data_IF_257028971044
#
_entry.id   IF_257028971044
#
_cell.length_a   1.000
_cell.length_b   1.000
_cell.length_c   1.000
_cell.angle_alpha   90.00
_cell.angle_beta   90.00
_cell.angle_gamma   90.00
#
_symmetry.space_group_name_H-M   'P 1'
#
loop_
_entity.id
_entity.type
_entity.pdbx_description
1 polymer ?
#
# COMPACT_ATOMS: atom_id res chain seq x y z
N UNK A 1 -25.84 22.78 -24.42
CA UNK A 1 -26.45 22.11 -23.08
C UNK A 1 -24.89 22.10 -22.88
N UNK A 2 -24.50 22.59 -21.35
CA UNK A 2 -23.41 22.68 -20.51
C UNK A 2 -23.40 21.99 -19.22
N UNK A 3 -22.00 21.82 -19.13
CA UNK A 3 -21.67 20.64 -18.21
C UNK A 3 -21.17 21.66 -17.16
N UNK A 4 -21.63 21.40 -15.71
CA UNK A 4 -21.60 22.03 -14.65
C UNK A 4 -21.55 21.19 -13.13
N UNK A 5 -20.74 21.70 -12.40
CA UNK A 5 -20.76 20.74 -11.28
C UNK A 5 -21.02 21.98 -9.85
N UNK A 6 -21.96 21.24 -9.31
CA UNK A 6 -22.64 22.07 -8.11
C UNK A 6 -22.20 21.24 -7.02
N UNK A 7 -21.39 21.96 -5.80
CA UNK A 7 -21.49 21.64 -4.51
C UNK A 7 -22.13 22.22 -3.20
N UNK A 8 -23.16 21.82 -2.46
CA UNK A 8 -24.06 22.74 -1.56
C UNK A 8 -24.30 21.81 -0.26
N UNK A 9 -24.68 22.62 0.89
CA UNK A 9 -24.70 21.38 1.82
C UNK A 9 -26.35 21.71 1.98
N UNK A 10 -26.95 20.58 2.38
CA UNK A 10 -28.12 19.99 2.61
C UNK A 10 -28.39 19.38 3.68
N UNK A 11 -29.89 19.82 4.27
CA UNK A 11 -29.93 19.51 5.82
C UNK A 11 -30.39 17.94 5.25
N UNK A 12 -29.79 17.02 6.72
CA UNK A 12 -29.71 15.38 6.47
C UNK A 12 -31.12 15.48 7.06
N UNK A 13 -32.08 15.46 6.22
CA UNK A 13 -33.39 15.31 6.37
C UNK A 13 -34.09 14.57 5.11
N UNK A 14 -35.11 13.82 5.61
CA UNK A 14 -36.17 13.21 4.61
C UNK A 14 -36.85 14.16 3.91
N UNK A 15 -36.98 14.48 2.31
CA UNK A 15 -37.61 15.47 1.43
C UNK A 15 -36.46 16.74 1.43
N UNK A 16 -35.51 17.17 1.99
CA UNK A 16 -35.05 18.29 1.64
C UNK A 16 -33.96 17.97 -0.14
N UNK A 17 -33.30 16.93 -0.33
CA UNK A 17 -32.49 16.76 -1.56
C UNK A 17 -33.93 16.77 -2.69
N UNK A 18 -34.68 16.22 -2.51
CA UNK A 18 -36.05 16.58 -2.95
C UNK A 18 -36.74 17.95 -3.41
N UNK A 19 -36.15 18.87 -2.56
CA UNK A 19 -36.82 19.80 -2.91
C UNK A 19 -35.76 20.76 -3.72
N UNK A 20 -34.35 20.50 -3.74
CA UNK A 20 -33.02 21.13 -3.93
C UNK A 20 -33.44 20.53 -5.80
N UNK A 21 -33.50 19.53 -6.10
CA UNK A 21 -33.60 18.90 -7.20
C UNK A 21 -34.92 18.92 -7.88
N UNK A 22 -35.95 19.20 -7.32
CA UNK A 22 -37.06 19.75 -7.43
C UNK A 22 -36.58 21.35 -8.38
N UNK A 23 -35.64 22.47 -7.75
CA UNK A 23 -35.62 23.38 -7.62
C UNK A 23 -34.84 23.58 -9.17
N UNK A 24 -33.53 22.69 -9.37
CA UNK A 24 -33.31 22.29 -10.52
C UNK A 24 -33.60 22.14 -11.65
N UNK A 25 -34.61 20.81 -11.50
CA UNK A 25 -35.39 20.76 -12.54
C UNK A 25 -36.46 21.62 -13.24
N UNK A 26 -36.93 22.78 -12.73
CA UNK A 26 -37.62 23.94 -12.74
C UNK A 26 -36.83 24.83 -13.78
N UNK A 27 -35.53 24.76 -13.52
CA UNK A 27 -34.94 25.77 -14.44
C UNK A 27 -34.39 24.76 -16.07
N UNK A 28 -34.39 23.49 -15.81
CA UNK A 28 -34.08 23.05 -17.47
C UNK A 28 -33.14 22.10 -17.02
N UNK A 29 -32.21 21.80 -15.68
CA UNK A 29 -31.40 21.21 -15.47
C UNK A 29 -31.49 19.80 -15.28
N UNK A 30 -30.91 19.51 -15.82
CA UNK A 30 -30.72 17.74 -15.49
C UNK A 30 -29.32 16.74 -14.63
N UNK A 31 -29.70 16.43 -14.02
CA UNK A 31 -28.74 15.85 -12.75
C UNK A 31 -28.13 14.74 -12.97
N UNK A 32 -26.89 14.59 -13.30
CA UNK A 32 -25.81 13.36 -14.50
C UNK A 32 -25.46 12.17 -13.09
N UNK A 33 -24.84 12.71 -12.45
CA UNK A 33 -24.13 12.05 -11.15
C UNK A 33 -24.79 13.41 -9.48
N UNK A 34 -24.98 12.34 -8.69
CA UNK A 34 -24.95 13.03 -7.21
C UNK A 34 -24.09 12.12 -6.44
N UNK A 35 -23.20 12.94 -5.25
CA UNK A 35 -22.81 12.02 -4.66
C UNK A 35 -23.01 13.26 -2.86
N UNK A 36 -23.74 12.17 -2.11
CA UNK A 36 -23.91 12.72 -0.81
C UNK A 36 -22.85 12.07 0.27
N UNK A 37 -22.51 13.55 0.77
CA UNK A 37 -21.26 12.96 1.66
C UNK A 37 -21.85 13.82 3.10
N UNK A 38 -21.74 12.95 3.96
CA UNK A 38 -22.62 13.42 5.58
C UNK A 38 -21.31 13.84 6.27
N UNK A 39 -22.07 14.84 6.79
CA UNK A 39 -21.10 15.63 7.84
C UNK A 39 -21.86 16.18 9.38
N UNK A 40 -21.13 16.55 10.06
CA UNK A 40 -21.78 17.38 11.12
C UNK A 40 -22.95 18.48 10.91
N UNK A 41 -22.38 18.83 9.81
CA UNK A 41 -23.84 20.18 9.83
C UNK A 41 -24.65 20.12 8.28
N UNK A 42 -25.12 18.97 8.41
CA UNK A 42 -25.57 17.85 7.08
C UNK A 42 -24.92 17.39 6.24
N UNK A 43 -25.38 17.20 5.22
CA UNK A 43 -25.13 16.67 3.84
C UNK A 43 -24.34 17.58 3.03
N UNK A 44 -23.17 17.10 2.32
CA UNK A 44 -22.84 18.07 1.47
C UNK A 44 -22.87 17.01 0.02
N UNK A 45 -23.73 17.93 -0.92
CA UNK A 45 -24.50 17.26 -1.98
C UNK A 45 -23.59 17.07 -3.15
N UNK A 46 -22.58 16.66 -4.03
CA UNK A 46 -22.10 16.35 -5.05
C UNK A 46 -22.47 16.38 -5.99
N UNK A 47 -22.92 17.83 -7.12
CA UNK A 47 -23.96 16.98 -8.42
C UNK A 47 -23.29 17.62 -9.34
N UNK A 48 -22.87 16.71 -10.70
CA UNK A 48 -22.72 16.97 -11.52
C UNK A 48 -23.77 16.82 -12.54
N UNK A 49 -23.86 17.87 -13.36
CA UNK A 49 -25.30 18.64 -14.11
C UNK A 49 -25.15 18.88 -15.63
N UNK A 50 -26.03 18.73 -16.71
CA UNK A 50 -26.48 19.32 -17.75
C UNK A 50 -27.10 20.27 -17.84
N UNK A 51 -26.71 21.50 -17.93
CA UNK A 51 -27.70 22.54 -17.50
C UNK A 51 -28.01 23.43 -19.50
N UNK A 52 -29.06 24.51 -19.49
CA UNK A 52 -29.10 25.15 -20.74
C UNK A 52 -27.95 26.06 -21.44
N UNK A 53 -27.56 26.52 -21.55
CA UNK A 53 -26.57 27.19 -22.57
C UNK A 53 -26.93 28.88 -21.71
N UNK A 54 -27.86 29.04 -21.68
CA UNK A 54 -28.41 30.15 -21.30
C UNK A 54 -27.76 30.62 -19.76
N UNK A 55 -28.16 29.23 -19.26
CA UNK A 55 -27.98 29.39 -17.53
C UNK A 55 -26.61 30.38 -17.21
N UNK A 56 -26.20 30.70 -16.25
CA UNK A 56 -24.93 31.19 -15.88
C UNK A 56 -24.85 30.52 -14.80
N UNK A 57 -23.63 31.10 -13.72
CA UNK A 57 -23.42 30.26 -12.47
C UNK A 57 -24.49 30.72 -11.59
N UNK A 58 -24.45 32.15 -11.30
CA UNK A 58 -25.49 32.78 -10.29
C UNK A 58 -27.10 32.45 -10.63
N UNK A 59 -27.74 32.66 -11.40
CA UNK A 59 -28.87 31.65 -11.59
C UNK A 59 -28.39 30.17 -11.14
N UNK A 60 -27.86 29.22 -11.02
CA UNK A 60 -27.30 27.77 -10.95
C UNK A 60 -27.28 27.88 -9.29
N UNK A 61 -26.64 29.61 -8.60
CA UNK A 61 -26.59 29.63 -7.32
C UNK A 61 -27.56 29.61 -6.44
N UNK A 62 -28.87 30.24 -7.31
CA UNK A 62 -29.82 31.11 -6.68
C UNK A 62 -31.10 29.69 -6.66
N UNK A 63 -31.00 29.09 -8.14
CA UNK A 63 -31.40 27.81 -7.61
C UNK A 63 -31.69 27.01 -6.69
N UNK A 64 -30.18 26.11 -6.51
CA UNK A 64 -30.20 25.61 -5.37
C UNK A 64 -30.29 26.40 -4.05
N UNK A 65 -29.82 27.71 -3.94
CA UNK A 65 -30.90 28.73 -2.52
C UNK A 65 -32.35 28.49 -2.57
N UNK A 66 -32.90 28.62 -3.43
CA UNK A 66 -34.21 28.13 -3.41
C UNK A 66 -35.08 26.60 -3.02
N UNK A 67 -33.84 25.87 -3.35
CA UNK A 67 -33.55 24.41 -2.71
C UNK A 67 -33.08 23.98 -1.55
N UNK A 68 -33.18 25.06 -0.65
CA UNK A 68 -32.37 24.94 0.24
C UNK A 68 -31.23 24.46 0.68
N UNK A 69 -30.19 24.33 -0.28
CA UNK A 69 -29.39 24.18 -0.03
C UNK A 69 -28.56 25.27 0.11
N UNK A 70 -27.45 25.29 0.83
CA UNK A 70 -26.09 26.30 1.77
C UNK A 70 -25.14 26.09 1.76
N UNK A 71 -24.15 26.96 1.12
CA UNK A 71 -22.62 26.93 1.44
C UNK A 71 -22.34 26.07 -0.55
N UNK A 72 -22.87 27.05 -1.15
CA UNK A 72 -23.00 26.78 -2.49
C UNK A 72 -21.61 27.05 -3.19
N UNK A 73 -21.40 26.29 -4.31
CA UNK A 73 -20.32 26.61 -4.58
C UNK A 73 -20.41 25.78 -6.43
N UNK A 74 -20.17 26.82 -7.28
CA UNK A 74 -20.70 26.30 -8.66
C UNK A 74 -19.61 26.39 -9.61
N UNK A 75 -19.25 25.37 -10.14
CA UNK A 75 -18.09 25.61 -11.66
C UNK A 75 -18.13 24.95 -12.66
N UNK A 76 -17.67 25.23 -13.91
CA UNK A 76 -18.31 24.37 -15.33
C UNK A 76 -16.93 23.04 -14.96
N UNK A 77 -17.96 22.36 -15.57
CA UNK A 77 -16.73 21.15 -15.91
C UNK A 77 -17.02 20.63 -17.47
N UNK A 78 -15.72 19.33 -17.23
CA UNK A 78 -15.44 18.88 -18.99
C UNK A 78 -16.17 17.29 -18.53
N UNK A 79 -15.77 16.97 -19.91
CA UNK A 79 -16.35 15.52 -20.47
C UNK A 79 -15.82 14.69 -19.38
N UNK A 80 -14.27 14.83 -18.75
CA UNK A 80 -13.31 13.88 -17.67
C UNK A 80 -14.58 14.08 -16.53
N UNK A 81 -15.37 15.22 -15.89
CA UNK A 81 -16.18 14.91 -14.67
C UNK A 81 -17.50 13.87 -15.38
N UNK A 82 -17.78 13.25 -16.27
CA UNK A 82 -18.50 12.30 -16.55
C UNK A 82 -17.95 10.85 -15.60
N UNK A 83 -16.73 10.78 -16.28
CA UNK A 83 -16.18 9.40 -15.26
C UNK A 83 -16.72 9.62 -13.61
N UNK A 84 -17.46 8.56 -13.28
CA UNK A 84 -17.51 8.29 -11.58
C UNK A 84 -16.20 8.17 -10.86
N UNK A 85 -16.58 8.57 -9.49
CA UNK A 85 -15.42 8.50 -8.49
C UNK A 85 -14.84 7.64 -8.55
N UNK A 86 -15.51 6.20 -8.30
CA UNK A 86 -14.80 4.95 -8.11
C UNK A 86 -13.67 4.41 -9.73
N UNK A 87 -14.42 4.74 -10.28
CA UNK A 87 -13.34 4.42 -11.81
C UNK A 87 -11.81 5.19 -11.74
N UNK A 88 -12.45 6.65 -10.93
CA UNK A 88 -11.23 7.96 -11.54
C UNK A 88 -10.10 6.87 -10.26
N UNK A 89 -10.67 6.45 -9.30
CA UNK A 89 -10.07 6.28 -7.92
C UNK A 89 -9.10 5.26 -8.14
N UNK A 90 -9.65 4.18 -9.01
CA UNK A 90 -8.81 2.49 -9.37
C UNK A 90 -8.29 3.35 -10.94
N UNK A 91 -8.24 3.88 -11.58
CA UNK A 91 -7.46 4.78 -12.38
C UNK A 91 -5.96 5.50 -11.53
N UNK A 92 -6.14 6.25 -10.50
CA UNK A 92 -4.79 6.53 -10.02
C UNK A 92 -4.32 5.29 -8.95
N UNK A 93 -5.07 4.68 -8.42
CA UNK A 93 -4.40 3.22 -7.93
C UNK A 93 -3.60 2.78 -9.27
N UNK A 94 -3.62 2.35 -10.19
CA UNK A 94 -3.18 1.97 -11.04
C UNK A 94 -1.90 2.96 -11.67
N UNK A 95 -1.99 3.93 -11.69
CA UNK A 95 -0.85 4.70 -12.07
C UNK A 95 0.00 4.71 -10.70
N UNK A 96 -0.19 4.74 -9.63
CA UNK A 96 0.93 4.54 -8.23
C UNK A 96 1.58 3.52 -8.21
N UNK A 97 1.10 2.10 -8.71
CA UNK A 97 1.55 0.68 -9.03
C UNK A 97 2.36 0.83 -9.61
N UNK A 98 2.54 2.19 -10.93
CA UNK A 98 3.53 2.06 -12.06
C UNK A 98 4.39 3.33 -11.59
N UNK A 99 4.06 3.98 -10.48
CA UNK A 99 5.28 5.12 -10.84
C UNK A 99 4.73 5.52 -8.84
N UNK A 100 4.84 5.19 -8.14
CA UNK A 100 5.17 5.60 -6.36
C UNK A 100 5.18 7.16 -6.12
N UNK A 101 5.95 7.61 -7.00
CA UNK A 101 6.98 8.66 -6.51
C UNK A 101 5.25 9.80 -6.72
N UNK A 102 4.51 9.65 -7.58
CA UNK A 102 3.41 10.65 -8.10
C UNK A 102 2.55 10.76 -7.43
N UNK A 103 2.74 10.26 -5.68
CA UNK A 103 1.44 10.33 -4.92
C UNK A 103 0.95 11.70 -4.76
N UNK A 104 1.95 12.38 -4.54
CA UNK A 104 1.45 14.05 -4.90
C UNK A 104 0.56 14.89 -6.08
N UNK A 105 0.92 14.40 -7.51
CA UNK A 105 0.10 13.97 -8.64
C UNK A 105 -1.30 13.49 -8.64
N UNK A 106 -1.18 12.37 -7.90
CA UNK A 106 -2.23 11.23 -7.89
C UNK A 106 -3.03 12.51 -6.74
N UNK A 107 -2.57 13.11 -5.45
CA UNK A 107 -3.66 13.88 -4.69
C UNK A 107 -4.40 15.08 -5.32
N UNK A 108 -3.47 15.71 -5.77
CA UNK A 108 -3.86 16.80 -6.69
C UNK A 108 -4.82 16.32 -7.41
N UNK A 109 -4.70 15.22 -8.37
CA UNK A 109 -5.94 14.95 -9.34
C UNK A 109 -7.66 14.66 -8.59
N UNK A 110 -7.11 13.75 -7.62
CA UNK A 110 -8.37 13.03 -6.99
C UNK A 110 -8.75 14.37 -6.41
N UNK A 111 -8.39 15.36 -5.83
CA UNK A 111 -9.35 15.96 -4.71
C UNK A 111 -9.24 17.27 -5.39
N UNK A 112 -9.15 17.53 -6.76
CA UNK A 112 -8.93 18.75 -7.57
C UNK A 112 -8.38 20.00 -6.36
N UNK A 113 -7.23 19.70 -5.60
CA UNK A 113 -6.62 20.31 -5.18
C UNK A 113 -5.31 21.57 -6.06
N UNK A 114 -5.63 22.66 -5.55
CA UNK A 114 -4.61 23.83 -6.49
C UNK A 114 -3.04 23.71 -5.86
N UNK A 115 -2.49 23.19 -4.79
CA UNK A 115 -1.25 23.03 -4.34
C UNK A 115 -1.35 21.57 -3.51
N UNK A 116 -0.31 20.78 -3.96
CA UNK A 116 0.30 19.64 -3.19
C UNK A 116 1.29 19.78 -2.90
N UNK A 117 1.82 19.59 -1.87
CA UNK A 117 3.55 19.50 -1.49
C UNK A 117 3.53 18.41 -0.74
N UNK A 118 4.62 18.21 -0.66
CA UNK A 118 5.32 17.09 0.78
C UNK A 118 6.60 17.81 1.70
N UNK A 119 6.21 17.51 3.34
CA UNK A 119 7.27 17.76 3.66
C UNK A 119 7.51 16.41 4.63
N UNK A 120 9.34 16.65 4.90
CA UNK A 120 9.76 15.82 5.61
C UNK A 120 9.35 16.16 6.91
N UNK A 121 9.05 14.85 8.50
CA UNK A 121 8.34 15.28 9.37
C UNK A 121 9.29 16.22 10.18
N UNK A 122 8.09 17.65 10.18
CA UNK A 122 7.95 18.19 11.11
C UNK A 122 7.02 18.21 12.29
N UNK A 123 7.32 18.25 13.38
CA UNK A 123 6.98 18.09 14.99
C UNK A 123 5.99 18.85 15.09
N UNK A 124 4.58 18.25 15.44
CA UNK A 124 3.79 19.36 15.67
C UNK A 124 2.49 19.92 14.71
N UNK A 125 2.22 19.57 13.44
CA UNK A 125 0.95 19.63 12.64
C UNK A 125 -0.11 19.33 12.94
N UNK A 126 -1.19 19.90 13.04
CA UNK A 126 -3.01 19.10 13.80
C UNK A 126 -2.78 18.71 12.42
N UNK A 127 -2.98 17.38 12.34
CA UNK A 127 -3.75 16.58 11.06
C UNK A 127 -5.21 16.46 11.11
N UNK A 128 -5.62 16.53 9.90
CA UNK A 128 -7.02 17.11 9.50
C UNK A 128 -7.43 17.92 8.22
N UNK A 129 -8.65 18.37 8.27
CA UNK A 129 -9.04 19.26 7.46
C UNK A 129 -9.09 20.77 8.42
N UNK A 130 -8.78 21.68 7.65
CA UNK A 130 -8.98 23.62 8.10
C UNK A 130 -9.41 24.15 6.74
N UNK A 131 -11.14 24.09 6.58
CA UNK A 131 -11.45 24.66 5.53
C UNK A 131 -11.11 23.97 4.22
N UNK A 132 -10.92 24.79 3.53
CA UNK A 132 -9.80 24.55 1.81
C UNK A 132 -8.51 24.22 2.24
N UNK A 133 -8.27 24.04 3.71
CA UNK A 133 -6.57 23.31 3.71
C UNK A 133 -6.87 21.82 4.32
N UNK A 134 -5.86 21.12 3.82
CA UNK A 134 -5.57 19.72 4.15
C UNK A 134 -4.87 18.98 4.95
N UNK A 135 -4.13 18.14 5.77
CA UNK A 135 -2.69 17.92 6.25
C UNK A 135 -3.01 16.14 6.50
N UNK A 136 -2.16 15.47 5.55
CA UNK A 136 -2.24 14.40 5.90
C UNK A 136 -0.93 13.80 6.31
N UNK A 137 -0.59 12.78 6.85
CA UNK A 137 0.35 11.60 7.73
C UNK A 137 0.88 10.91 6.38
N UNK A 138 2.31 10.77 5.95
CA UNK A 138 2.92 10.00 5.12
C UNK A 138 3.26 8.94 5.49
N UNK A 139 2.74 7.18 6.02
CA UNK A 139 3.33 6.10 6.77
C UNK A 139 4.70 5.86 6.09
N UNK A 140 5.20 6.39 5.33
CA UNK A 140 7.03 6.45 4.72
C UNK A 140 7.48 7.42 5.65
N UNK A 141 6.42 8.49 6.11
CA UNK A 141 7.70 9.61 6.70
C UNK A 141 7.23 10.84 6.30
N UNK A 142 7.24 11.57 7.47
CA UNK A 142 6.18 13.04 6.44
C UNK A 142 5.07 13.39 6.28
N UNK A 143 4.76 14.39 5.75
CA UNK A 143 3.42 15.10 5.75
C UNK A 143 2.98 15.57 4.12
N UNK A 144 1.76 15.27 3.80
CA UNK A 144 1.42 15.98 2.20
C UNK A 144 0.65 17.22 3.03
N UNK A 145 0.91 18.34 2.37
CA UNK A 145 0.25 19.81 2.40
C UNK A 145 -0.63 19.96 1.15
N UNK A 146 -2.20 19.72 1.17
CA UNK A 146 -2.91 20.21 0.52
C UNK A 146 -3.86 21.73 0.62
N UNK A 147 -3.86 22.39 -0.21
CA UNK A 147 -4.78 23.69 -0.76
C UNK A 147 -5.52 23.47 -1.46
N UNK A 148 -6.97 24.38 -1.60
CA UNK A 148 -7.70 24.44 -2.47
C UNK A 148 -8.49 26.17 -2.68
N UNK A 149 -8.72 26.50 -3.48
CA UNK A 149 -9.41 27.94 -3.32
C UNK A 149 -10.98 27.53 -3.04
N UNK A 150 -11.11 27.17 -3.02
CA UNK A 150 -12.67 26.36 -3.42
C UNK A 150 -13.38 24.93 -3.59
N UNK A 151 -14.27 23.99 -3.17
CA UNK A 151 -14.97 24.37 -2.29
C UNK A 151 -14.28 23.89 -0.89
N UNK A 152 -14.45 23.99 0.29
CA UNK A 152 -13.71 23.54 1.20
C UNK A 152 -13.43 21.85 1.42
N UNK A 153 -12.80 20.97 1.94
CA UNK A 153 -12.69 20.00 2.06
C UNK A 153 -13.45 19.28 3.07
N UNK A 154 -13.94 17.92 2.96
CA UNK A 154 -14.82 17.77 3.39
C UNK A 154 -14.07 16.14 4.11
N UNK A 155 -14.96 15.15 4.79
CA UNK A 155 -14.29 14.39 5.70
C UNK A 155 -14.07 12.74 5.14
N UNK A 156 -14.88 12.94 3.94
CA UNK A 156 -14.90 11.60 3.06
C UNK A 156 -13.88 12.13 2.10
N UNK A 157 -13.40 13.21 1.78
CA UNK A 157 -12.39 13.69 0.89
C UNK A 157 -11.32 13.16 1.46
N UNK A 158 -10.96 13.56 2.72
CA UNK A 158 -9.86 13.29 3.60
C UNK A 158 -9.45 11.89 3.79
N UNK A 159 -10.61 10.85 4.23
CA UNK A 159 -10.34 9.28 4.24
C UNK A 159 -10.32 8.82 3.13
N UNK A 160 -10.38 9.92 1.97
CA UNK A 160 -10.27 8.79 0.26
C UNK A 160 -8.64 8.75 0.06
N UNK A 161 -8.21 10.06 0.55
CA UNK A 161 -6.62 10.82 0.34
C UNK A 161 -5.75 10.20 1.36
N UNK A 162 -6.34 9.85 2.59
CA UNK A 162 -5.71 9.18 3.87
C UNK A 162 -5.47 7.48 3.05
N UNK A 163 -6.24 7.01 2.63
CA UNK A 163 -6.54 5.39 1.95
C UNK A 163 -5.64 5.55 0.84
N UNK A 164 -5.68 6.67 -0.22
CA UNK A 164 -4.68 6.77 -1.58
C UNK A 164 -3.29 6.79 -0.91
N UNK A 165 -3.05 7.54 0.20
CA UNK A 165 -1.40 7.70 0.43
C UNK A 165 -0.96 6.41 1.25
N UNK A 166 -2.07 5.83 2.18
CA UNK A 166 -1.56 4.30 2.51
C UNK A 166 -1.20 3.46 1.76
N UNK A 167 -2.31 3.77 0.13
CA UNK A 167 -1.74 2.99 -0.94
C UNK A 167 -0.48 2.70 -1.56
N UNK A 168 -0.19 4.15 -1.81
CA UNK A 168 1.15 5.19 -2.35
C UNK A 168 1.80 4.21 -1.31
N UNK A 169 2.20 4.20 0.26
CA UNK A 169 2.96 4.30 0.70
C UNK A 169 3.36 2.57 0.59
N UNK A 170 2.73 1.72 0.78
CA UNK A 170 2.55 0.38 0.62
C UNK A 170 3.07 -0.05 -0.79
N UNK A 171 2.66 0.47 -1.94
CA UNK A 171 3.51 0.35 -3.39
C UNK A 171 5.12 0.67 -3.06
N UNK A 172 5.18 1.87 -2.93
CA UNK A 172 7.28 2.32 -2.33
C UNK A 172 7.55 1.59 -1.66
N UNK A 173 7.09 1.38 -0.60
CA UNK A 173 7.62 -0.02 -0.22
C UNK A 173 7.96 -1.43 -0.65
N UNK A 174 7.08 -1.63 -1.54
CA UNK A 174 7.11 -2.94 -2.29
C UNK A 174 8.40 -2.82 -3.78
N UNK A 175 8.28 -1.40 -4.39
CA UNK A 175 9.29 -1.23 -5.47
C UNK A 175 10.61 -1.30 -4.31
N UNK A 176 10.46 -0.34 -3.00
CA UNK A 176 11.91 -0.62 -2.57
C UNK A 176 12.57 -1.86 -2.16
N UNK A 177 11.91 -3.01 -2.15
CA UNK A 177 11.92 -4.43 -1.75
C UNK A 177 13.13 -4.95 -3.32
N UNK A 178 12.29 -4.29 -4.04
CA UNK A 178 13.44 -4.31 -5.40
C UNK A 178 14.67 -4.17 -5.62
N UNK A 179 15.66 -4.52 -6.07
CA UNK A 179 16.79 -4.04 -5.74
C UNK A 179 17.67 -4.57 -5.96
N UNK A 180 18.79 -4.57 -7.10
CA UNK A 180 20.39 -5.67 -7.49
C UNK A 180 20.47 -5.52 -6.64
N UNK A 181 21.18 -6.82 -6.01
CA UNK A 181 22.24 -7.38 -5.06
C UNK A 181 23.57 -7.62 -6.56
N UNK A 182 24.77 -7.11 -5.90
CA UNK A 182 25.44 -7.39 -6.62
C UNK A 182 26.35 -8.47 -5.51
N UNK A 183 27.06 -9.36 -5.84
CA UNK A 183 27.32 -10.76 -5.44
C UNK A 183 29.28 -10.33 -5.52
N UNK A 184 29.88 -11.23 -4.35
CA UNK A 184 30.98 -10.50 -4.02
C UNK A 184 31.64 -11.14 -5.48
N UNK A 185 31.69 -12.25 -6.17
CA UNK A 185 32.06 -12.20 -7.68
C UNK A 185 31.73 -11.63 -8.67
N UNK A 186 30.81 -10.61 -8.19
CA UNK A 186 30.91 -9.22 -9.71
C UNK A 186 29.41 -9.62 -10.05
N UNK A 187 28.59 -10.12 -10.03
CA UNK A 187 27.29 -10.80 -10.55
C UNK A 187 26.63 -9.94 -9.66
N UNK A 188 25.66 -9.66 -10.74
CA UNK A 188 24.44 -9.18 -10.34
C UNK A 188 23.61 -9.62 -10.73
N UNK A 189 22.28 -9.53 -9.29
CA UNK A 189 21.38 -10.31 -9.20
C UNK A 189 19.52 -9.63 -8.90
N UNK A 190 19.04 -9.64 -9.90
CA UNK A 190 17.73 -8.69 -9.36
C UNK A 190 16.73 -9.18 -8.41
N UNK A 191 16.76 -8.85 -6.71
CA UNK A 191 15.61 -9.72 -6.10
C UNK A 191 14.92 -8.38 -5.67
N UNK A 192 13.30 -9.17 -5.87
CA UNK A 192 12.22 -8.59 -5.21
C UNK A 192 11.55 -9.37 -4.26
N UNK A 193 10.11 -8.67 -4.38
CA UNK A 193 9.10 -9.22 -3.63
C UNK A 193 8.43 -10.56 -4.73
N UNK A 194 7.99 -11.94 -4.76
CA UNK A 194 7.24 -12.56 -5.27
C UNK A 194 6.07 -12.37 -5.72
N UNK A 195 5.27 -12.89 -6.70
CA UNK A 195 3.60 -12.82 -7.24
C UNK A 195 3.39 -13.96 -7.66
N UNK A 196 1.88 -14.46 -7.70
CA UNK A 196 1.52 -15.31 -8.55
C UNK A 196 1.91 -15.38 -9.89
N UNK A 197 2.50 -14.80 -10.41
CA UNK A 197 3.32 -14.94 -11.79
C UNK A 197 4.46 -15.99 -11.82
N UNK A 198 4.99 -15.47 -10.71
CA UNK A 198 6.15 -16.05 -10.40
C UNK A 198 6.40 -17.52 -10.31
N UNK A 199 5.07 -18.37 -10.34
CA UNK A 199 4.68 -19.59 -10.41
C UNK A 199 5.53 -20.89 -11.12
N UNK A 200 5.82 -20.43 -12.21
CA UNK A 200 6.69 -21.52 -13.87
C UNK A 200 8.19 -21.35 -12.87
N UNK A 201 8.58 -19.81 -13.07
CA UNK A 201 9.95 -20.16 -12.27
C UNK A 201 10.43 -20.57 -11.23
N UNK A 202 9.40 -20.44 -10.79
CA UNK A 202 9.99 -20.77 -8.74
C UNK A 202 9.87 -22.35 -9.17
N UNK A 203 8.83 -23.44 -9.70
CA UNK A 203 8.89 -24.50 -10.45
C UNK A 203 9.69 -24.73 -10.87
N UNK A 204 10.78 -24.20 -11.57
CA UNK A 204 11.52 -24.39 -12.46
C UNK A 204 12.60 -24.51 -11.64
N UNK A 205 13.09 -23.61 -10.42
CA UNK A 205 14.21 -23.27 -9.45
C UNK A 205 14.06 -24.25 -8.81
N UNK A 206 12.83 -25.11 -8.20
CA UNK A 206 12.67 -26.26 -7.42
C UNK A 206 12.98 -28.07 -8.70
N UNK A 207 12.99 -27.43 -9.75
CA UNK A 207 13.16 -28.86 -10.26
C UNK A 207 14.94 -28.60 -10.54
N UNK A 208 15.36 -27.38 -10.94
CA UNK A 208 16.83 -27.24 -11.15
C UNK A 208 17.77 -27.85 -9.87
N UNK A 209 17.46 -27.58 -8.27
CA UNK A 209 17.92 -27.85 -7.65
C UNK A 209 18.16 -29.51 -7.16
N UNK A 210 19.12 -29.71 -6.54
CA UNK A 210 19.42 -31.28 -5.86
C UNK A 210 18.66 -31.61 -5.26
N UNK A 211 18.48 -32.93 -4.76
CA UNK A 211 17.49 -33.28 -3.97
C UNK A 211 17.91 -32.87 -2.29
N UNK A 212 19.37 -33.11 -2.56
CA UNK A 212 20.09 -32.28 -0.95
C UNK A 212 19.68 -31.00 -0.85
N UNK A 213 19.63 -30.14 -1.80
CA UNK A 213 19.36 -28.95 -1.34
C UNK A 213 17.97 -28.42 -1.49
N UNK A 214 16.52 -29.24 -1.52
CA UNK A 214 15.11 -29.64 -1.65
C UNK A 214 15.14 -30.60 -0.31
N UNK A 215 16.29 -31.09 0.26
CA UNK A 215 15.75 -31.61 1.39
C UNK A 215 15.91 -30.98 2.76
N UNK A 216 17.24 -30.15 2.51
CA UNK A 216 17.82 -29.00 3.10
C UNK A 216 16.56 -28.10 3.47
N UNK A 217 15.78 -27.55 2.44
CA UNK A 217 15.23 -26.64 2.55
C UNK A 217 13.44 -27.08 2.95
N UNK A 218 13.47 -28.57 3.19
CA UNK A 218 11.71 -29.09 3.36
C UNK A 218 12.11 -30.08 4.59
N UNK A 219 13.20 -30.23 5.22
CA UNK A 219 13.67 -30.68 6.46
C UNK A 219 13.16 -32.58 5.97
N UNK A 220 12.89 -33.32 5.33
CA UNK A 220 13.08 -35.05 4.80
C UNK A 220 12.08 -35.02 3.52
N UNK A 221 11.42 -33.80 3.00
CA UNK A 221 10.81 -34.27 1.61
C UNK A 221 11.86 -34.15 0.54
N UNK A 222 12.16 -35.16 -0.18
CA UNK A 222 12.51 -35.41 -1.42
C UNK A 222 11.68 -35.06 -2.69
N UNK A 223 10.47 -34.99 -2.48
CA UNK A 223 9.85 -35.13 -3.86
C UNK A 223 9.36 -33.23 -3.94
N UNK A 224 8.69 -33.16 -5.30
CA UNK A 224 8.99 -31.78 -5.55
C UNK A 224 7.42 -31.46 -4.99
N UNK A 225 7.98 -30.18 -4.36
CA UNK A 225 6.38 -29.40 -4.01
C UNK A 225 5.41 -29.18 -4.52
N UNK A 226 3.69 -29.46 -4.34
CA UNK A 226 3.34 -29.80 -5.72
C UNK A 226 3.21 -28.08 -5.65
N UNK A 227 2.50 -27.66 -7.42
CA UNK A 227 2.20 -26.59 -7.31
C UNK A 227 1.39 -25.49 -6.67
N UNK A 228 0.61 -26.05 -5.79
CA UNK A 228 -0.58 -25.58 -5.05
C UNK A 228 0.16 -25.21 -3.87
N UNK A 229 1.16 -25.77 -3.32
CA UNK A 229 1.94 -25.51 -2.06
C UNK A 229 2.80 -24.60 -2.29
N UNK A 230 3.91 -24.29 -3.60
CA UNK A 230 4.56 -23.29 -3.83
C UNK A 230 3.74 -22.01 -4.26
N UNK A 231 2.37 -21.77 -5.18
CA UNK A 231 1.86 -20.82 -4.95
C UNK A 231 1.46 -20.09 -3.42
N UNK A 232 0.84 -20.71 -2.42
CA UNK A 232 0.69 -20.79 -1.38
C UNK A 232 2.12 -19.78 -0.58
N UNK A 233 3.09 -20.15 -0.95
CA UNK A 233 4.69 -19.45 0.02
C UNK A 233 4.65 -18.40 -1.26
N UNK A 234 4.34 -18.44 -2.62
CA UNK A 234 4.65 -17.10 -3.50
C UNK A 234 3.79 -15.70 -2.84
N UNK A 235 2.74 -16.20 -2.01
CA UNK A 235 1.48 -15.37 -1.48
C UNK A 235 0.85 -15.53 -0.15
N UNK A 236 1.73 -15.05 0.79
CA UNK A 236 1.70 -16.19 1.95
C UNK A 236 0.90 -14.85 2.95
N UNK A 237 -0.34 -15.18 3.47
CA UNK A 237 -1.56 -14.62 3.78
C UNK A 237 -0.50 -13.20 5.00
N UNK A 238 0.43 -13.46 5.47
CA UNK A 238 1.36 -12.88 6.63
C UNK A 238 3.17 -13.56 6.16
N UNK A 239 3.92 -11.96 6.25
CA UNK A 239 5.25 -12.18 5.68
C UNK A 239 5.22 -11.79 4.33
N UNK A 240 6.12 -12.68 3.66
CA UNK A 240 7.18 -12.43 2.39
C UNK A 240 7.71 -13.10 1.60
N UNK A 241 7.52 -13.23 0.62
CA UNK A 241 7.94 -13.96 -0.37
C UNK A 241 9.23 -13.53 -1.07
N UNK A 242 11.05 -13.55 -0.77
CA UNK A 242 11.84 -12.76 -2.14
C UNK A 242 11.78 -13.92 -3.02
N UNK A 243 12.35 -13.62 -4.35
CA UNK A 243 12.72 -13.83 -5.08
C UNK A 243 14.41 -13.53 -5.78
N UNK A 244 15.31 -14.00 -6.38
CA UNK A 244 16.24 -13.55 -6.99
C UNK A 244 16.47 -14.05 -8.35
N UNK A 245 16.47 -13.74 -9.57
CA UNK A 245 16.53 -13.62 -10.69
C UNK A 245 17.52 -13.38 -11.47
N UNK A 246 18.51 -14.21 -12.74
CA UNK A 246 19.29 -13.18 -13.39
C UNK A 246 18.73 -12.17 -14.30
N UNK A 247 19.39 -11.43 -14.29
CA UNK A 247 19.07 -10.20 -15.59
C UNK A 247 19.77 -10.69 -16.47
N UNK A 248 18.75 -10.75 -18.14
CA UNK A 248 18.84 -10.68 -18.93
C UNK A 248 20.04 -9.42 -20.18
N UNK A 249 20.68 -9.87 -21.15
CA UNK A 249 21.01 -8.74 -21.67
C UNK A 249 20.28 -7.67 -22.13
N UNK A 250 18.81 -7.71 -22.17
CA UNK A 250 18.38 -6.74 -21.99
C UNK A 250 17.84 -6.14 -20.94
N UNK A 251 17.67 -6.56 -19.56
CA UNK A 251 17.76 -6.18 -17.78
C UNK A 251 16.50 -6.87 -17.50
N UNK A 252 15.74 -7.86 -18.88
CA UNK A 252 14.85 -8.71 -18.05
C UNK A 252 14.79 -9.57 -16.86
N UNK A 253 14.26 -10.26 -16.34
CA UNK A 253 14.30 -11.48 -15.45
C UNK A 253 14.62 -12.58 -16.44
N UNK A 254 15.23 -13.32 -16.32
CA UNK A 254 15.37 -14.31 -17.10
C UNK A 254 15.57 -15.94 -16.41
N UNK A 255 15.51 -15.83 -15.59
CA UNK A 255 15.29 -17.61 -14.69
C UNK A 255 15.57 -17.01 -13.47
N UNK A 256 14.54 -17.52 -12.38
CA UNK A 256 14.59 -17.52 -10.80
C UNK A 256 15.73 -18.48 -10.15
N UNK A 257 16.93 -17.82 -9.33
CA UNK A 257 17.92 -18.86 -9.01
C UNK A 257 17.63 -19.42 -7.88
N UNK A 258 17.20 -18.17 -6.74
CA UNK A 258 16.67 -18.46 -5.37
C UNK A 258 15.51 -18.03 -4.78
N UNK A 259 15.13 -18.05 -3.93
CA UNK A 259 13.89 -17.46 -3.38
C UNK A 259 14.38 -17.87 -1.58
N UNK A 260 13.80 -16.90 -0.85
CA UNK A 260 13.49 -16.64 0.49
C UNK A 260 12.33 -16.65 0.93
N UNK A 261 11.63 -17.45 1.95
CA UNK A 261 10.70 -17.10 2.21
C UNK A 261 10.29 -16.30 4.17
N UNK A 262 9.88 -16.00 4.16
CA UNK A 262 9.28 -15.13 5.95
C UNK A 262 7.88 -15.25 6.15
N UNK A 263 7.53 -16.63 6.60
CA UNK A 263 6.25 -17.02 7.19
C UNK A 263 5.64 -16.40 8.36
N UNK A 264 4.84 -15.35 8.64
CA UNK A 264 4.62 -15.00 10.16
C UNK A 264 3.57 -15.52 10.87
N UNK A 265 3.54 -16.03 11.79
CA UNK A 265 2.78 -16.90 13.17
C UNK A 265 3.01 -15.91 14.50
N UNK A 266 1.85 -15.87 14.77
CA UNK A 266 2.13 -15.01 16.04
C UNK A 266 2.33 -14.00 16.08
N UNK A 267 3.25 -13.69 17.33
CA UNK A 267 4.47 -12.48 16.82
C UNK A 267 6.25 -12.96 16.36
N UNK A 268 5.91 -13.85 15.78
CA UNK A 268 7.35 -14.51 14.98
C UNK A 268 7.09 -14.79 13.66
N UNK A 269 8.15 -15.30 12.96
CA UNK A 269 8.19 -15.43 11.60
C UNK A 269 9.44 -16.63 11.82
N UNK A 270 8.47 -17.61 11.02
CA UNK A 270 9.50 -18.55 10.06
C UNK A 270 10.41 -18.41 8.34
N UNK A 271 11.63 -18.40 8.55
CA UNK A 271 12.69 -18.06 7.88
C UNK A 271 12.98 -19.04 7.22
N UNK A 272 12.94 -19.79 5.65
CA UNK A 272 13.68 -20.59 5.04
C UNK A 272 13.98 -20.33 3.71
N UNK A 273 15.09 -20.74 2.92
CA UNK A 273 15.66 -20.72 1.71
C UNK A 273 16.22 -21.42 0.39
N UNK A 274 15.75 -21.56 -0.76
CA UNK A 274 16.40 -22.21 -1.19
C UNK A 274 17.27 -21.54 -2.60
N UNK A 275 18.75 -22.24 -2.73
CA UNK A 275 19.50 -21.19 -3.79
C UNK A 275 19.56 -22.11 -4.37
N UNK A 276 19.31 -22.59 -5.77
CA UNK A 276 19.89 -23.14 -7.10
C UNK A 276 21.72 -23.51 -6.97
N UNK A 277 22.00 -24.47 -6.98
CA UNK A 277 22.87 -25.51 -6.59
C UNK A 277 24.68 -24.19 -7.48
N UNK A 278 24.14 -23.69 -8.33
CA UNK A 278 25.16 -23.36 -9.21
C UNK A 278 25.44 -22.14 -9.01
N UNK A 279 24.52 -21.33 -7.83
CA UNK A 279 24.71 -20.15 -7.18
C UNK A 279 24.74 -20.12 -5.58
N UNK A 280 25.13 -21.06 -5.27
CA UNK A 280 25.65 -21.24 -3.82
C UNK A 280 26.68 -20.79 -3.38
N UNK A 281 27.39 -20.63 -2.54
CA UNK A 281 28.59 -19.78 -2.09
C UNK A 281 29.16 -18.94 -2.40
N UNK A 282 28.06 -18.35 -3.25
CA UNK A 282 28.31 -16.66 -3.86
C UNK A 282 27.99 -15.65 -3.04
N UNK A 283 27.70 -16.09 -1.66
CA UNK A 283 26.95 -14.69 -1.03
C UNK A 283 25.36 -14.49 -1.01
N UNK A 284 25.14 -15.43 -2.01
CA UNK A 284 23.06 -15.17 -2.22
C UNK A 284 22.43 -15.51 -1.18
N UNK A 285 22.64 -16.51 -0.38
CA UNK A 285 21.92 -16.85 0.50
C UNK A 285 21.96 -15.92 1.69
N UNK A 286 23.15 -15.24 1.65
CA UNK A 286 23.09 -14.16 2.76
C UNK A 286 22.65 -12.80 2.78
N UNK A 287 23.20 -12.86 1.68
CA UNK A 287 22.00 -11.32 1.03
C UNK A 287 20.66 -11.31 1.39
N UNK A 288 20.21 -12.63 0.47
CA UNK A 288 18.57 -12.68 0.87
C UNK A 288 18.01 -12.55 2.28
N UNK A 289 19.05 -13.52 3.10
CA UNK A 289 18.49 -13.58 5.28
C UNK A 289 18.64 -12.19 5.59
N UNK A 290 19.41 -11.37 4.84
CA UNK A 290 19.83 -9.93 5.58
C UNK A 290 18.56 -9.08 4.88
N UNK A 291 17.71 -9.44 3.90
CA UNK A 291 17.00 -8.47 3.12
C UNK A 291 15.70 -9.66 4.18
N UNK A 292 15.30 -10.49 4.01
CA UNK A 292 13.85 -10.81 4.94
C UNK A 292 14.47 -10.67 6.70
N UNK A 293 15.46 -10.36 7.36
CA UNK A 293 15.62 -9.87 8.53
C UNK A 293 15.48 -8.78 8.24
N UNK A 294 15.54 -7.56 8.00
CA UNK A 294 15.35 -6.42 7.79
C UNK A 294 13.77 -6.15 7.19
N UNK A 295 13.33 -6.72 6.96
CA UNK A 295 11.35 -6.59 6.55
C UNK A 295 11.27 -7.12 8.11
N UNK A 296 11.68 -8.02 8.20
CA UNK A 296 10.82 -8.63 9.55
C UNK A 296 11.36 -7.52 10.56
N UNK A 297 12.30 -6.91 11.01
CA UNK A 297 12.79 -5.58 11.88
C UNK A 297 11.11 -4.72 11.78
N UNK A 298 10.93 -4.49 10.57
CA UNK A 298 9.97 -3.11 9.50
C UNK A 298 8.56 -3.22 10.16
N UNK A 299 8.62 -4.99 10.17
CA UNK A 299 7.04 -5.19 10.15
C UNK A 299 7.02 -5.90 11.77
N UNK A 300 7.57 -4.99 12.57
CA UNK A 300 7.42 -5.33 13.83
C UNK A 300 7.47 -7.14 14.50
N UNK A 301 7.80 -7.89 13.26
CA UNK A 301 7.92 -9.35 14.16
C UNK A 301 8.69 -9.30 15.83
N UNK A 302 8.69 -10.11 16.95
CA UNK A 302 9.23 -10.40 18.06
C UNK A 302 10.59 -11.15 17.47
N UNK A 303 10.40 -12.55 17.11
CA UNK A 303 11.70 -13.03 16.47
C UNK A 303 11.39 -13.74 15.00
N UNK A 304 12.75 -14.08 14.35
CA UNK A 304 13.05 -15.41 13.28
C UNK A 304 12.76 -16.49 13.61
N UNK A 305 12.34 -17.67 13.45
CA UNK A 305 12.37 -18.86 13.42
C UNK A 305 13.22 -19.29 12.46
N UNK A 306 14.03 -20.46 12.45
CA UNK A 306 14.57 -21.21 11.31
C UNK A 306 14.98 -22.92 11.86
N UNK A 307 14.18 -23.52 11.07
CA UNK A 307 14.51 -25.05 11.28
C UNK A 307 15.61 -25.35 10.41
N UNK A 308 16.63 -25.91 10.80
CA UNK A 308 18.10 -26.01 10.01
C UNK A 308 18.46 -27.42 10.56
N UNK A 309 19.06 -28.60 9.39
CA UNK A 309 19.46 -29.52 9.76
C UNK A 309 20.93 -29.58 10.18
N UNK A 310 21.27 -30.24 11.37
CA UNK A 310 22.74 -29.49 12.26
C UNK A 310 23.79 -30.15 11.46
N UNK A 311 23.42 -31.02 10.28
CA UNK A 311 24.87 -31.58 8.99
C UNK A 311 24.57 -30.09 7.88
N UNK A 312 23.83 -29.20 8.17
CA UNK A 312 23.73 -27.46 7.00
C UNK A 312 24.52 -26.60 7.04
N UNK A 313 26.22 -27.26 6.80
CA UNK A 313 27.36 -26.20 7.53
C UNK A 313 26.96 -24.94 6.94
N UNK A 314 26.42 -24.97 5.41
CA UNK A 314 26.48 -23.17 4.49
C UNK A 314 25.30 -22.64 5.50
N UNK A 315 24.40 -23.14 5.82
CA UNK A 315 23.36 -22.33 6.37
C UNK A 315 24.04 -21.78 7.93
N UNK A 316 24.33 -22.36 8.77
CA UNK A 316 25.02 -22.09 10.01
C UNK A 316 25.42 -21.05 9.58
N UNK A 317 26.73 -21.23 8.64
CA UNK A 317 27.76 -20.39 8.32
C UNK A 317 27.00 -19.06 8.02
N UNK A 318 25.87 -19.02 7.13
CA UNK A 318 25.06 -18.19 6.84
C UNK A 318 24.23 -17.42 8.14
N UNK A 319 24.02 -18.33 8.64
CA UNK A 319 23.18 -17.46 10.19
C UNK A 319 24.38 -16.60 11.01
N UNK A 320 25.32 -17.52 11.22
CA UNK A 320 27.03 -17.16 12.06
C UNK A 320 26.78 -15.49 11.46
N UNK A 321 27.01 -15.29 10.53
CA UNK A 321 27.06 -13.65 9.25
C UNK A 321 26.56 -13.02 9.49
N UNK A 322 25.03 -13.73 10.04
CA UNK A 322 24.06 -12.16 10.72
C UNK A 322 24.34 -11.09 11.95
N UNK A 323 25.33 -11.78 12.44
CA UNK A 323 25.64 -10.99 14.09
C UNK A 323 24.49 -10.91 14.54
N UNK A 324 24.18 -12.00 14.82
CA UNK A 324 23.04 -11.36 15.80
C UNK A 324 22.92 -12.96 16.83
N UNK A 325 22.85 -12.60 17.89
CA UNK A 325 22.36 -13.96 19.03
C UNK A 325 21.17 -14.61 18.75
N UNK A 326 21.38 -15.85 18.75
CA UNK A 326 20.12 -16.95 18.31
C UNK A 326 20.08 -17.69 19.49
N UNK A 327 19.02 -18.45 20.67
CA UNK A 327 19.10 -19.12 21.05
C UNK A 327 18.78 -20.33 20.03
N UNK A 328 19.80 -21.09 19.96
CA UNK A 328 19.48 -22.65 20.02
C UNK A 328 19.07 -23.93 20.33
N UNK A 329 17.72 -24.45 20.23
CA UNK A 329 17.34 -25.67 20.61
C UNK A 329 18.09 -26.77 19.73
N UNK A 330 18.08 -28.37 20.21
CA UNK A 330 18.38 -29.19 19.20
C UNK A 330 17.61 -30.06 20.13
N UNK A 331 17.01 -31.12 18.91
CA UNK A 331 16.44 -32.20 18.93
C UNK A 331 16.75 -33.28 17.49
N UNK A 332 17.97 -33.82 18.13
CA UNK A 332 18.22 -35.01 17.69
C UNK A 332 19.39 -34.79 16.27
N UNK A 333 18.80 -34.37 15.00
CA UNK A 333 19.62 -33.81 13.82
C UNK A 333 18.77 -32.32 13.39
N UNK A 334 18.02 -31.76 14.31
CA UNK A 334 17.79 -31.03 13.93
C UNK A 334 17.29 -29.76 14.68
N UNK A 335 18.16 -28.23 13.98
CA UNK A 335 18.55 -27.37 15.27
C UNK A 335 17.32 -26.18 14.67
N UNK A 336 16.53 -25.82 16.23
CA UNK A 336 15.61 -24.92 15.94
C UNK A 336 16.39 -23.43 16.60
N UNK A 337 17.13 -22.41 15.71
CA UNK A 337 17.16 -21.09 15.43
C UNK A 337 16.27 -20.20 16.18
N UNK A 338 16.12 -19.31 17.20
CA UNK A 338 15.21 -18.01 17.36
C UNK A 338 16.32 -16.88 17.51
N UNK A 339 15.83 -16.01 16.67
CA UNK A 339 16.64 -14.51 16.62
C UNK A 339 15.89 -13.54 16.70
N UNK A 340 16.09 -13.16 17.99
CA UNK A 340 15.36 -11.74 18.64
C UNK A 340 15.84 -11.21 17.72
N UNK A 341 14.36 -10.11 17.48
CA UNK A 341 14.50 -8.85 16.58
C UNK A 341 14.05 -7.62 17.35
N UNK A 342 14.60 -6.67 16.86
CA UNK A 342 14.20 -5.03 17.41
C UNK A 342 13.07 -4.79 17.31
N UNK A 343 12.38 -5.14 18.30
CA UNK A 343 11.06 -4.47 18.45
C UNK A 343 10.64 -2.69 18.98
N UNK A 344 10.63 -1.97 17.25
CA UNK A 344 10.36 -0.44 17.10
C UNK A 344 9.37 -0.34 17.99
N UNK A 345 9.57 0.38 19.38
CA UNK A 345 8.40 0.64 20.05
C UNK A 345 7.46 1.70 19.23
N UNK A 346 6.11 0.70 19.10
CA UNK A 346 5.01 1.50 18.68
C UNK A 346 5.04 2.26 19.94
N UNK A 347 4.83 3.65 19.96
CA UNK A 347 4.82 4.58 20.98
C UNK A 347 3.34 4.45 20.87
N UNK A 348 3.32 3.97 22.44
CA UNK A 348 1.99 3.48 23.23
C UNK A 348 0.61 4.79 23.18
N UNK A 349 0.00 4.91 22.79
CA UNK A 349 -1.41 5.81 22.79
C UNK A 349 -1.59 5.33 24.46
N UNK A 350 -1.23 5.55 25.51
CA UNK A 350 -1.59 5.58 27.07
C UNK A 350 -3.10 6.56 27.06
N UNK A 351 -4.17 6.40 26.28
CA UNK A 351 -5.40 7.06 26.24
C UNK A 351 -5.44 7.16 28.10
N UNK A 352 -5.03 8.01 29.56
CA UNK A 352 -5.56 8.33 30.40
C UNK A 352 -7.07 8.37 30.26
N UNK A 353 -7.15 7.06 30.60
CA UNK A 353 -8.51 7.85 31.62
C UNK A 353 -8.43 8.33 33.05
N UNK A 354 -8.83 9.55 32.67
CA UNK A 354 -9.36 10.06 34.39
C UNK A 354 -10.97 9.81 34.59
N UNK A 355 -11.28 9.49 35.31
CA UNK A 355 -12.60 9.10 36.03
C UNK A 355 -12.79 10.53 36.95
N UNK A 356 -13.74 11.35 36.70
CA UNK A 356 -14.11 11.98 37.54
C UNK A 356 -14.61 11.59 38.87
N UNK A 357 -13.65 11.92 40.29
CA UNK A 357 -14.49 11.58 41.78
C UNK A 357 -15.24 12.76 42.10
N UNK A 358 -15.90 12.66 43.01
CA UNK A 358 -16.89 13.58 43.69
C UNK A 358 -17.92 14.38 43.07
#
# INVERSE_FOLDING_TARGET
>A
MTLWRIRATVDDRPGYLSVLTASLALRGVNILTVQVQPTEQGAVDDFLVDAPDALDEAELIAAVERGRGRDCWVARSEARGLADQPTRVLGLATRLVRDPDATGEALRTLLAADVVSWRPASVGGERGISGAAMLLADPAGGSFALRRAAPDFTPAEYARAQALVELAATVARRAAEQVTVVLPDGAEVAVRPAGAHDLSGVVELHEACSPRSRQRRYLGGVALPQPARLRRLLEPSRGLTLIASTTGSDGTAESVVAMANLLGEGDEAEVALLVRDDWQRRGLGSALLRRVVQHADRSGYAALVLHVQATNDPMLRTLHRLGRPAVVERDGGLLTLTVPLAVVARADRKGAFSTPGV
#
